data_IF_760490910449
#
_entry.id   IF_760490910449
#
_cell.length_a   1.000
_cell.length_b   1.000
_cell.length_c   1.000
_cell.angle_alpha   90.00
_cell.angle_beta   90.00
_cell.angle_gamma   90.00
#
_symmetry.space_group_name_H-M   'P 1'
#
loop_
_entity.id
_entity.type
_entity.pdbx_description
1 polymer ?
#
# COMPACT_ATOMS: atom_id res chain seq x y z
N UNK A 1 -0.79 -11.03 -7.20
CA UNK A 1 -0.29 -9.96 -7.43
C UNK A 1 0.65 -9.44 -6.30
N UNK A 2 1.87 -8.97 -6.87
CA UNK A 2 2.77 -8.64 -5.86
C UNK A 2 2.79 -7.17 -6.24
N UNK A 3 2.85 -5.87 -4.87
CA UNK A 3 2.97 -4.56 -4.73
C UNK A 3 3.94 -4.02 -3.89
N UNK A 4 5.69 -3.72 -4.44
CA UNK A 4 6.60 -3.54 -3.57
C UNK A 4 6.69 -2.25 -3.44
N UNK A 5 6.89 -1.78 -2.28
CA UNK A 5 6.60 -0.43 -1.63
C UNK A 5 8.21 0.14 -1.31
N UNK A 6 9.03 -0.86 -1.50
CA UNK A 6 10.86 -0.59 -1.70
C UNK A 6 11.29 0.79 -2.88
N UNK A 7 12.30 1.81 -1.81
CA UNK A 7 12.67 2.03 -3.07
C UNK A 7 13.85 1.26 -3.98
N UNK A 8 14.63 1.92 -5.08
CA UNK A 8 15.21 1.05 -5.86
C UNK A 8 16.54 0.05 -5.38
N UNK A 9 16.80 1.17 -4.40
CA UNK A 9 18.21 0.65 -3.58
C UNK A 9 18.01 -0.29 -2.69
N UNK A 10 16.94 -0.06 -2.04
CA UNK A 10 16.07 -0.84 -1.01
C UNK A 10 16.38 -2.20 -1.32
N UNK A 11 15.50 -2.46 -2.97
CA UNK A 11 15.21 -3.50 -3.69
C UNK A 11 16.67 -4.66 -3.92
N UNK A 12 17.48 -3.55 -4.52
CA UNK A 12 19.04 -4.46 -4.43
C UNK A 12 19.06 -5.22 -3.36
N UNK A 13 19.08 -5.27 -2.30
CA UNK A 13 19.48 -6.15 -1.04
C UNK A 13 18.43 -7.74 -1.15
N UNK A 14 17.12 -7.46 -2.27
CA UNK A 14 16.18 -9.07 -2.42
C UNK A 14 16.48 -9.51 -3.90
N UNK A 15 17.74 -8.63 -4.99
CA UNK A 15 17.76 -9.75 -5.55
C UNK A 15 16.52 -9.28 -7.12
N UNK A 16 16.43 -9.81 -7.73
CA UNK A 16 15.49 -9.82 -8.98
C UNK A 16 14.20 -9.97 -8.86
N UNK A 17 13.58 -9.08 -7.88
CA UNK A 17 12.24 -9.13 -7.44
C UNK A 17 11.21 -9.65 -9.14
N UNK A 18 11.57 -8.74 -10.19
CA UNK A 18 10.88 -8.28 -11.27
C UNK A 18 11.00 -10.25 -11.97
N UNK A 19 12.54 -10.73 -12.20
CA UNK A 19 12.38 -12.11 -12.77
C UNK A 19 11.38 -12.98 -11.62
N UNK A 20 12.03 -12.78 -10.26
CA UNK A 20 10.99 -13.74 -9.53
C UNK A 20 9.50 -13.97 -9.55
N UNK A 21 9.03 -12.70 -9.64
CA UNK A 21 7.51 -12.80 -9.59
C UNK A 21 6.66 -12.99 -11.05
N UNK A 22 8.27 -12.97 -12.15
CA UNK A 22 7.87 -13.33 -13.60
C UNK A 22 7.70 -14.92 -13.52
N UNK A 23 8.50 -15.58 -12.90
CA UNK A 23 8.80 -17.02 -12.55
C UNK A 23 7.68 -17.51 -12.06
N UNK A 24 7.20 -17.07 -10.78
CA UNK A 24 6.02 -16.98 -10.13
C UNK A 24 4.76 -16.76 -10.86
N UNK A 25 4.29 -16.00 -12.28
CA UNK A 25 3.37 -15.83 -12.89
C UNK A 25 2.40 -14.74 -12.23
N UNK A 26 3.43 -13.64 -10.91
CA UNK A 26 2.44 -12.89 -10.54
C UNK A 26 2.43 -11.75 -11.28
N UNK A 27 1.89 -11.26 -11.22
CA UNK A 27 1.74 -9.57 -11.78
C UNK A 27 2.55 -8.69 -10.74
N UNK A 28 3.38 -8.12 -10.90
CA UNK A 28 4.45 -7.23 -10.12
C UNK A 28 4.14 -5.29 -10.72
N UNK A 29 3.94 -5.01 -9.03
CA UNK A 29 3.78 -3.71 -9.47
C UNK A 29 4.61 -2.83 -8.56
N UNK A 30 5.54 -2.02 -9.01
CA UNK A 30 6.57 -1.27 -7.92
C UNK A 30 6.03 0.22 -7.75
N UNK A 31 5.94 0.12 -6.68
CA UNK A 31 5.51 1.75 -6.28
C UNK A 31 6.23 2.15 -4.96
N UNK A 32 7.66 2.65 -5.22
CA UNK A 32 8.40 3.57 -4.51
C UNK A 32 8.32 4.22 -3.51
N UNK A 33 7.88 3.83 -2.01
CA UNK A 33 7.75 4.73 -1.01
C UNK A 33 8.84 5.08 -0.36
N UNK A 34 9.46 6.41 0.17
CA UNK A 34 10.89 7.03 0.64
C UNK A 34 10.68 5.80 2.45
N UNK A 35 11.61 5.48 2.76
CA UNK A 35 11.33 4.63 4.08
C UNK A 35 10.95 6.07 5.44
N UNK A 36 9.84 5.10 6.04
CA UNK A 36 8.71 6.30 7.08
C UNK A 36 8.14 6.94 6.57
N UNK A 37 7.90 7.33 4.90
CA UNK A 37 7.41 8.42 4.43
C UNK A 37 5.52 8.09 4.42
N UNK A 38 5.28 8.76 3.83
CA UNK A 38 3.72 9.17 2.47
C UNK A 38 3.94 8.97 1.54
N UNK A 39 3.33 8.46 0.35
CA UNK A 39 3.11 8.67 -1.10
C UNK A 39 3.01 10.43 -0.81
N UNK A 40 3.55 10.64 -2.10
CA UNK A 40 3.53 11.99 -2.36
C UNK A 40 2.49 12.83 -3.18
N UNK A 41 2.78 11.57 -4.42
CA UNK A 41 1.63 11.73 -5.60
C UNK A 41 0.48 11.38 -5.39
N UNK A 42 -0.91 11.42 -4.24
CA UNK A 42 -2.08 11.04 -4.22
C UNK A 42 -2.67 10.47 -5.42
N UNK A 43 -2.64 11.40 -6.96
CA UNK A 43 -3.37 10.61 -7.64
C UNK A 43 -2.67 9.13 -8.48
N UNK A 44 -1.51 9.28 -8.18
CA UNK A 44 -0.60 7.85 -8.17
C UNK A 44 -1.17 6.60 -7.55
N UNK A 45 -0.93 7.00 -6.28
CA UNK A 45 -1.33 6.56 -4.98
C UNK A 45 -2.88 6.14 -5.33
N UNK A 46 -3.86 6.95 -5.76
CA UNK A 46 -5.53 6.34 -6.29
C UNK A 46 -5.24 5.35 -7.16
N UNK A 47 -4.17 5.33 -7.86
CA UNK A 47 -4.81 4.38 -9.09
C UNK A 47 -3.78 3.15 -8.93
N UNK A 48 -3.06 2.91 -8.02
CA UNK A 48 -2.45 2.09 -7.30
C UNK A 48 -3.65 1.13 -6.03
N UNK A 49 -4.31 2.25 -5.72
CA UNK A 49 -5.58 1.47 -4.68
C UNK A 49 -6.66 1.00 -5.57
N UNK A 50 -6.99 1.95 -6.57
CA UNK A 50 -7.36 0.92 -7.80
C UNK A 50 -7.16 -0.36 -7.96
N UNK A 51 -6.08 -0.22 -8.54
CA UNK A 51 -5.56 -1.36 -9.46
C UNK A 51 -5.72 -2.90 -8.32
N UNK A 52 -5.26 -2.21 -6.81
CA UNK A 52 -5.36 -3.42 -5.75
C UNK A 52 -6.89 -3.93 -5.64
N UNK A 53 -7.90 -2.76 -5.38
CA UNK A 53 -8.88 -3.18 -5.30
C UNK A 53 -9.73 -3.95 -6.01
N UNK A 54 -9.68 -3.68 -7.76
CA UNK A 54 -9.86 -4.28 -8.88
C UNK A 54 -9.57 -5.84 -8.85
N UNK A 55 -8.25 -5.74 -8.38
CA UNK A 55 -7.84 -7.15 -8.26
C UNK A 55 -8.61 -8.02 -7.03
N UNK A 56 -8.95 -7.74 -5.89
CA UNK A 56 -9.36 -8.22 -5.02
C UNK A 56 -11.10 -9.08 -5.41
N UNK A 57 -11.36 -8.13 -6.21
CA UNK A 57 -13.12 -7.73 -6.86
C UNK A 57 -13.09 -9.08 -7.75
N UNK A 58 -12.03 -9.09 -8.41
CA UNK A 58 -11.83 -10.45 -9.57
C UNK A 58 -11.34 -11.43 -8.12
N UNK A 59 -11.03 -11.85 -7.41
CA UNK A 59 -10.58 -13.07 -5.95
C UNK A 59 -9.39 -13.25 -6.50
N UNK A 60 -8.62 -12.50 -6.85
CA UNK A 60 -7.45 -12.20 -6.96
C UNK A 60 -6.41 -12.26 -5.56
N UNK A 61 -5.64 -13.37 -5.04
CA UNK A 61 -4.32 -13.14 -4.00
C UNK A 61 -3.44 -11.70 -4.78
N UNK A 62 -3.15 -10.95 -3.36
CA UNK A 62 -2.02 -10.29 -3.09
C UNK A 62 -1.67 -9.74 -2.68
N UNK A 63 -0.04 -9.32 -2.20
CA UNK A 63 0.74 -9.03 -1.51
C UNK A 63 0.88 -7.60 -1.62
N UNK A 64 1.10 -6.52 -0.54
CA UNK A 64 1.82 -5.68 -0.36
C UNK A 64 2.67 -5.43 0.37
N UNK A 65 4.04 -5.35 0.04
CA UNK A 65 4.91 -4.92 1.14
C UNK A 65 5.84 -4.16 0.82
N UNK A 66 6.85 -3.50 2.37
CA UNK A 66 7.83 -2.99 2.38
C UNK A 66 8.98 -3.89 3.20
N UNK A 67 9.65 -2.72 3.79
CA UNK A 67 10.82 -4.19 4.35
C UNK A 67 10.05 -4.56 5.64
N UNK A 68 9.74 -4.15 7.03
CA UNK A 68 9.03 -4.68 8.25
C UNK A 68 7.30 -4.91 7.58
N UNK A 69 6.43 -4.15 6.25
CA UNK A 69 5.43 -4.53 5.92
C UNK A 69 4.19 -3.63 7.51
N UNK A 70 4.92 -2.80 8.46
CA UNK A 70 4.32 -1.84 9.25
C UNK A 70 3.79 -0.78 9.17
N UNK A 71 4.74 0.14 8.55
CA UNK A 71 4.44 1.58 7.66
C UNK A 71 3.92 1.84 6.46
N UNK A 72 4.68 1.68 5.67
CA UNK A 72 4.42 2.14 4.04
C UNK A 72 3.03 1.12 3.74
N UNK A 73 3.29 -0.19 3.98
CA UNK A 73 2.38 -1.30 3.61
C UNK A 73 0.59 -0.87 4.41
N UNK A 74 0.99 -0.48 5.38
CA UNK A 74 -0.20 -0.06 5.85
C UNK A 74 -1.05 1.00 5.73
N UNK A 75 -0.21 2.11 5.44
CA UNK A 75 -0.46 2.99 4.88
C UNK A 75 -1.88 2.94 3.48
N UNK A 76 -1.09 1.94 2.95
CA UNK A 76 -1.85 1.68 1.75
C UNK A 76 -2.63 1.05 1.79
N UNK A 77 -2.99 -0.20 2.82
CA UNK A 77 -3.93 -1.10 3.30
C UNK A 77 -5.40 -0.08 3.72
N UNK A 78 -4.52 0.64 4.77
CA UNK A 78 -5.66 2.06 5.34
C UNK A 78 -6.27 2.95 4.27
N UNK A 79 -5.41 2.93 3.05
CA UNK A 79 -6.05 3.46 2.18
C UNK A 79 -7.13 2.90 0.97
N UNK A 80 -6.82 1.74 1.29
CA UNK A 80 -7.97 0.73 0.42
C UNK A 80 -9.15 0.54 0.79
N UNK A 81 -9.45 0.13 2.38
CA UNK A 81 -10.38 0.76 3.37
C UNK A 81 -11.65 2.15 3.15
N UNK A 82 -10.46 2.95 3.35
CA UNK A 82 -10.99 4.35 2.99
C UNK A 82 -11.63 4.41 1.66
N UNK A 83 -11.13 4.33 0.42
CA UNK A 83 -11.66 4.08 -0.67
C UNK A 83 -12.94 2.98 -0.97
N UNK A 84 -12.60 2.25 -0.33
CA UNK A 84 -14.38 1.37 0.03
C UNK A 84 -15.23 2.31 1.06
N UNK A 85 -15.36 3.26 1.92
CA UNK A 85 -15.88 4.19 2.44
C UNK A 85 -15.64 4.20 3.92
N UNK A 86 -14.61 3.39 4.34
CA UNK A 86 -14.57 3.28 6.12
C UNK A 86 -13.64 5.06 6.32
N UNK A 87 -14.30 5.05 7.44
CA UNK A 87 -13.41 6.56 7.61
C UNK A 87 -12.43 6.15 8.15
N UNK A 88 -11.28 7.25 7.72
CA UNK A 88 -9.71 6.92 7.46
C UNK A 88 -9.22 6.75 8.99
N UNK A 89 -9.94 7.29 10.24
CA UNK A 89 -9.55 7.05 11.65
C UNK A 89 -9.99 5.39 12.07
N UNK A 90 -11.16 4.37 11.61
CA UNK A 90 -11.65 3.46 11.50
C UNK A 90 -10.93 2.55 10.41
N UNK A 91 -9.90 3.23 9.37
CA UNK A 91 -8.95 2.37 8.71
C UNK A 91 -7.91 1.89 9.42
N UNK A 92 -7.15 3.24 10.06
CA UNK A 92 -6.24 2.93 10.43
C UNK A 92 -5.83 1.65 12.12
N UNK A 93 -7.62 2.10 12.46
CA UNK A 93 -7.94 1.52 13.70
C UNK A 93 -8.07 -0.44 13.04
N UNK A 94 -8.46 -0.38 11.93
CA UNK A 94 -8.75 -1.93 11.47
C UNK A 94 -7.12 -2.54 11.16
N UNK A 95 -5.87 -1.39 10.72
CA UNK A 95 -4.78 -2.10 10.51
C UNK A 95 -3.93 -2.15 11.26
N UNK A 96 -4.20 -1.24 12.18
CA UNK A 96 -3.56 -1.33 13.44
C UNK A 96 -3.80 -2.74 14.25
N UNK A 97 -5.43 -2.82 14.45
CA UNK A 97 -5.44 -4.50 15.13
C UNK A 97 -4.90 -5.34 14.43
N UNK A 98 -5.12 -5.69 12.88
CA UNK A 98 -4.37 -6.96 12.15
C UNK A 98 -2.62 -6.41 12.34
N UNK A 99 -2.15 -5.62 12.73
CA UNK A 99 -0.57 -5.46 12.30
C UNK A 99 -0.52 -4.20 13.74
N UNK A 100 0.00 -4.89 14.47
CA UNK A 100 0.52 -3.65 15.69
C UNK A 100 1.01 -2.55 14.89
N UNK A 101 1.25 -1.94 15.63
CA UNK A 101 2.20 -0.24 15.39
C UNK A 101 2.22 -0.09 13.78
N UNK A 102 0.90 -0.48 12.77
CA UNK A 102 1.37 -0.04 11.50
C UNK A 102 0.86 1.61 11.36
N UNK A 103 1.86 1.98 10.32
CA UNK A 103 0.88 2.95 9.93
C UNK A 103 2.09 4.42 10.96
N UNK A 104 3.40 4.05 10.66
CA UNK A 104 4.17 4.58 11.56
C UNK A 104 4.71 5.60 12.30
N UNK A 105 4.06 6.94 11.00
CA UNK A 105 4.41 8.17 11.32
C UNK A 105 3.12 9.25 10.95
N UNK A 106 3.42 10.42 11.29
CA UNK A 106 2.04 11.30 11.81
C UNK A 106 1.67 11.35 10.11
N UNK A 107 2.62 11.68 8.96
CA UNK A 107 2.62 11.74 7.59
C UNK A 107 1.96 10.52 6.72
N UNK A 108 1.93 9.18 7.57
CA UNK A 108 1.14 8.31 6.83
C UNK A 108 -0.18 8.24 7.69
N UNK A 109 -0.63 8.82 8.76
CA UNK A 109 -1.59 8.83 8.88
C UNK A 109 -2.74 10.42 8.34
N UNK A 110 -1.52 11.11 8.07
CA UNK A 110 -2.31 12.45 7.64
C UNK A 110 -2.09 11.74 6.20
N UNK A 111 -1.93 11.46 5.57
CA UNK A 111 -2.13 10.86 4.16
C UNK A 111 -3.29 9.94 4.02
N UNK A 112 -3.37 9.23 4.86
CA UNK A 112 -4.70 8.15 4.80
C UNK A 112 -5.92 8.90 5.20
N UNK A 113 -5.90 10.51 5.79
CA UNK A 113 -7.01 11.27 6.31
C UNK A 113 -7.32 11.82 4.94
N UNK A 114 -6.47 12.65 4.38
CA UNK A 114 -6.12 13.19 3.07
C UNK A 114 -6.87 12.43 1.67
N UNK A 115 -6.65 11.32 1.64
CA UNK A 115 -7.32 10.38 1.05
C UNK A 115 -8.45 10.02 0.85
N UNK A 116 -9.52 9.84 1.94
CA UNK A 116 -10.79 10.13 1.66
C UNK A 116 -11.21 11.80 1.41
N UNK A 117 -10.61 12.44 1.41
CA UNK A 117 -11.48 13.70 1.23
C UNK A 117 -11.82 13.90 -0.15
N UNK A 118 -11.54 13.30 -0.73
CA UNK A 118 -11.82 13.27 -2.54
C UNK A 118 -11.88 11.79 -2.97
N UNK A 119 -12.68 11.19 -1.75
CA UNK A 119 -13.45 9.85 -2.43
C UNK A 119 -15.03 10.35 -2.15
N UNK A 120 -15.32 11.17 -3.26
CA UNK A 120 -16.70 11.29 -3.41
C UNK A 120 -16.66 10.61 -4.59
N UNK A 121 -17.42 9.45 -4.98
CA UNK A 121 -17.96 8.79 -6.20
C UNK A 121 -18.93 10.01 -7.05
#
# INVERSE_FOLDING_TARGET
>A
MLVTLLERFEIAELGDLDGEARQARLRWIHYPIADRWAPTDLASARRLVVSILNALERGQDLVVHCWGGVGRAGTIAAACFVARGTPPADAIAIVRAARGRAIETAAQERFVREFGSHVHA
#
